data_IF_493702705772
#
_entry.id   IF_493702705772
#
_cell.length_a   1.000
_cell.length_b   1.000
_cell.length_c   1.000
_cell.angle_alpha   90.00
_cell.angle_beta   90.00
_cell.angle_gamma   90.00
#
_symmetry.space_group_name_H-M   'P 1'
#
loop_
_entity.id
_entity.type
_entity.pdbx_description
1 polymer ?
#
# COMPACT_ATOMS: atom_id res chain seq x y z
N UNK A 1 27.47 -14.04 -11.73
CA UNK A 1 26.65 -12.96 -11.98
C UNK A 1 26.57 -12.41 -10.61
N UNK A 2 27.39 -11.32 -10.32
CA UNK A 2 27.33 -10.55 -8.88
C UNK A 2 26.14 -9.75 -8.57
N UNK A 3 25.59 -9.95 -7.44
CA UNK A 3 24.41 -8.65 -6.79
C UNK A 3 25.71 -7.93 -6.50
N UNK A 4 24.99 -6.87 -7.17
CA UNK A 4 25.07 -5.68 -6.79
C UNK A 4 24.35 -5.24 -5.39
N UNK A 5 24.43 -5.66 -4.41
CA UNK A 5 23.36 -4.95 -2.77
C UNK A 5 24.67 -3.48 -3.04
N UNK A 6 23.44 -2.71 -3.50
CA UNK A 6 23.57 -0.97 -2.69
C UNK A 6 22.67 -1.25 -1.56
N UNK A 7 24.24 -0.96 -0.41
CA UNK A 7 23.87 -0.65 0.83
C UNK A 7 23.22 0.44 0.98
N UNK A 8 22.38 0.89 1.39
CA UNK A 8 21.35 2.26 1.75
C UNK A 8 21.56 2.08 2.71
N UNK A 9 22.47 3.48 3.34
CA UNK A 9 22.64 3.43 4.90
C UNK A 9 21.72 3.79 6.10
N UNK A 10 20.57 3.28 5.61
CA UNK A 10 19.59 3.32 6.87
C UNK A 10 18.90 2.04 6.71
N UNK A 11 19.06 0.88 6.47
CA UNK A 11 18.50 -0.45 7.27
C UNK A 11 16.93 -0.87 5.93
N UNK A 12 16.68 -0.20 5.00
CA UNK A 12 15.40 -0.48 4.06
C UNK A 12 16.06 -2.00 3.26
N UNK A 13 15.77 -3.00 3.55
CA UNK A 13 16.47 -3.90 2.20
C UNK A 13 14.97 -5.05 1.71
N UNK A 14 14.36 -4.39 0.62
CA UNK A 14 13.57 -5.22 -0.07
C UNK A 14 14.61 -6.57 -0.19
N UNK A 15 13.99 -7.82 -0.02
CA UNK A 15 14.78 -8.96 -0.23
C UNK A 15 13.51 -10.01 -1.16
N UNK A 16 14.38 -10.26 -2.57
CA UNK A 16 13.35 -11.44 -2.69
C UNK A 16 14.10 -12.85 -2.58
N UNK A 17 13.35 -13.63 -2.04
CA UNK A 17 14.01 -15.23 -1.60
C UNK A 17 12.97 -16.24 -2.50
N UNK A 18 14.07 -16.96 -2.88
CA UNK A 18 13.23 -18.08 -3.65
C UNK A 18 13.20 -19.56 -2.71
N UNK A 19 12.08 -20.24 -2.69
CA UNK A 19 11.58 -21.05 -1.60
C UNK A 19 10.17 -21.86 -1.96
N UNK A 20 10.48 -23.73 -2.45
CA UNK A 20 9.68 -24.08 -2.93
C UNK A 20 8.89 -23.82 -4.30
N UNK A 21 9.55 -23.14 -5.16
CA UNK A 21 8.76 -23.19 -6.34
C UNK A 21 8.17 -21.61 -6.46
N UNK A 22 8.03 -20.79 -5.45
CA UNK A 22 7.63 -19.40 -5.03
C UNK A 22 8.27 -18.43 -4.61
N UNK A 23 8.38 -17.18 -5.09
CA UNK A 23 9.24 -16.25 -4.62
C UNK A 23 8.80 -15.61 -2.82
N UNK A 24 9.29 -15.09 -1.91
CA UNK A 24 9.29 -14.57 -0.51
C UNK A 24 9.49 -13.29 -0.53
N UNK A 25 8.49 -12.01 -0.85
CA UNK A 25 9.06 -10.81 -0.66
C UNK A 25 9.42 -10.52 0.87
N UNK A 26 10.55 -10.00 1.09
CA UNK A 26 11.14 -9.75 2.77
C UNK A 26 11.45 -8.24 2.55
N UNK A 27 10.66 -7.46 3.43
CA UNK A 27 11.06 -6.38 4.17
C UNK A 27 11.73 -6.46 5.37
N UNK A 28 13.21 -6.14 5.34
CA UNK A 28 13.65 -5.82 6.49
C UNK A 28 13.60 -4.90 7.46
N UNK A 29 12.64 -4.17 8.87
CA UNK A 29 12.66 -3.31 9.37
C UNK A 29 13.63 -3.08 10.65
N UNK A 30 14.63 -2.11 10.35
CA UNK A 30 15.10 -1.44 11.77
C UNK A 30 14.54 -2.40 12.94
N UNK A 31 15.26 -2.45 13.87
CA UNK A 31 14.07 -2.67 15.39
C UNK A 31 13.50 -1.61 15.72
N UNK A 32 14.21 -0.39 15.84
CA UNK A 32 13.37 0.75 16.26
C UNK A 32 12.38 1.30 15.07
N UNK A 33 12.42 1.20 13.83
CA UNK A 33 11.06 1.35 13.62
C UNK A 33 9.49 -0.03 13.65
N UNK A 34 10.25 -1.05 13.91
CA UNK A 34 9.38 -2.68 13.86
C UNK A 34 8.87 -2.11 15.23
N UNK A 35 9.56 -1.56 16.48
CA UNK A 35 8.81 -0.94 17.68
C UNK A 35 8.03 0.08 17.62
N UNK A 36 7.80 0.85 16.55
CA UNK A 36 7.43 2.22 16.31
C UNK A 36 5.82 1.82 15.72
N UNK A 37 5.97 0.48 14.36
CA UNK A 37 5.26 0.07 13.19
C UNK A 37 4.13 -0.78 14.01
N UNK A 38 4.82 -1.60 15.11
CA UNK A 38 3.78 -3.05 15.81
C UNK A 38 3.50 -3.59 14.43
N UNK A 39 2.33 -3.88 15.02
CA UNK A 39 1.21 -4.97 14.27
C UNK A 39 0.97 -4.30 12.84
N UNK A 40 0.89 -3.00 12.75
CA UNK A 40 0.39 -2.07 11.51
C UNK A 40 1.62 -2.54 10.08
N UNK A 41 2.56 -2.82 10.65
CA UNK A 41 3.60 -3.33 9.58
C UNK A 41 3.38 -4.78 8.99
N UNK A 42 2.66 -5.51 10.07
CA UNK A 42 2.21 -6.82 9.60
C UNK A 42 0.97 -6.95 8.59
N UNK A 43 0.62 -6.35 9.32
CA UNK A 43 -1.31 -5.78 8.37
C UNK A 43 -0.69 -5.67 7.00
N UNK A 44 -0.02 -4.29 6.48
CA UNK A 44 0.39 -3.65 5.54
C UNK A 44 0.68 -4.74 4.70
N UNK A 45 1.79 -5.80 5.42
CA UNK A 45 2.90 -6.49 4.79
C UNK A 45 1.19 -7.78 4.07
N UNK A 46 0.37 -8.16 5.18
CA UNK A 46 -0.45 -9.22 4.60
C UNK A 46 -1.60 -8.64 3.81
N UNK A 47 -1.93 -7.19 3.39
CA UNK A 47 -2.99 -6.98 2.43
C UNK A 47 -2.13 -6.54 1.10
N UNK A 48 -1.28 -5.58 1.15
CA UNK A 48 -0.40 -6.19 -0.02
C UNK A 48 -0.11 -7.65 -0.55
N UNK A 49 -0.25 -8.70 0.25
CA UNK A 49 0.61 -9.64 -0.14
C UNK A 49 -0.99 -10.37 -0.82
N UNK A 50 -2.25 -10.08 0.12
CA UNK A 50 -3.50 -10.51 -0.82
C UNK A 50 -3.60 -9.81 -2.45
N UNK A 51 -3.74 -8.81 -2.49
CA UNK A 51 -3.37 -7.78 -3.30
C UNK A 51 -2.45 -8.00 -4.33
N UNK A 52 -1.56 -8.72 -4.34
CA UNK A 52 -0.30 -9.26 -5.18
C UNK A 52 -0.80 -10.39 -5.66
N UNK A 53 -1.71 -11.35 -4.73
CA UNK A 53 -2.33 -12.74 -4.85
C UNK A 53 -3.60 -11.98 -6.07
N UNK A 54 -3.94 -11.27 -6.09
CA UNK A 54 -5.08 -10.90 -7.04
C UNK A 54 -4.84 -10.47 -8.23
N UNK A 55 -3.91 -9.37 -8.23
CA UNK A 55 -3.00 -9.18 -9.03
C UNK A 55 -2.64 -10.51 -10.23
N UNK A 56 -2.22 -11.20 -9.71
CA UNK A 56 -1.62 -12.64 -10.36
C UNK A 56 -2.68 -13.16 -11.01
N UNK A 57 -3.77 -13.39 -9.99
CA UNK A 57 -4.65 -14.25 -10.92
C UNK A 57 -5.41 -13.55 -11.95
N UNK A 58 -5.55 -12.18 -11.74
CA UNK A 58 -5.81 -11.27 -12.83
C UNK A 58 -5.16 -11.73 -14.44
N UNK A 59 -3.80 -11.78 -14.17
CA UNK A 59 -2.70 -11.92 -15.40
C UNK A 59 -2.85 -13.14 -15.66
N UNK A 60 -3.42 -14.04 -15.28
CA UNK A 60 -3.19 -15.61 -15.58
C UNK A 60 -4.48 -15.91 -15.99
N UNK A 61 -5.34 -14.63 -16.35
CA UNK A 61 -7.09 -15.42 -16.43
C UNK A 61 -7.36 -16.26 -15.59
N UNK A 62 -6.98 -16.27 -14.45
CA UNK A 62 -7.95 -17.40 -12.88
C UNK A 62 -9.25 -16.56 -13.14
N UNK A 63 -9.53 -15.59 -12.91
CA UNK A 63 -10.63 -15.07 -12.73
C UNK A 63 -10.85 -14.81 -13.93
N UNK A 64 -11.46 -15.28 -15.05
CA UNK A 64 -12.22 -15.66 -16.34
C UNK A 64 -12.37 -17.27 -16.30
N UNK A 65 -11.69 -18.22 -15.81
CA UNK A 65 -12.06 -19.68 -15.86
C UNK A 65 -13.39 -19.55 -15.08
N UNK A 66 -14.12 -20.30 -15.74
CA UNK A 66 -15.38 -20.66 -14.69
C UNK A 66 -15.33 -21.86 -14.70
N UNK A 67 -15.31 -22.10 -12.98
CA UNK A 67 -15.54 -23.16 -11.94
C UNK A 67 -17.02 -24.07 -12.26
N UNK A 68 -17.19 -24.51 -13.25
CA UNK A 68 -18.13 -25.27 -13.14
C UNK A 68 -18.61 -26.02 -11.93
N UNK A 69 -19.50 -25.62 -11.11
CA UNK A 69 -20.14 -25.67 -10.15
C UNK A 69 -21.39 -26.89 -10.88
N UNK A 70 -21.58 -27.98 -10.24
CA UNK A 70 -22.70 -28.18 -10.42
C UNK A 70 -24.26 -27.97 -10.26
N UNK A 71 -23.82 -27.22 -9.02
CA UNK A 71 -25.19 -26.41 -8.11
C UNK A 71 -25.05 -24.86 -8.79
N UNK A 72 -24.62 -24.29 -9.32
CA UNK A 72 -24.18 -22.93 -9.46
C UNK A 72 -25.06 -22.43 -10.86
N UNK A 73 -26.31 -21.23 -10.45
CA UNK A 73 -26.77 -20.31 -11.97
C UNK A 73 -25.94 -20.36 -12.83
N UNK A 74 -25.83 -20.72 -14.39
CA UNK A 74 -25.40 -20.53 -15.48
C UNK A 74 -25.56 -19.00 -15.31
N UNK A 75 -23.85 -18.46 -15.36
CA UNK A 75 -23.80 -17.37 -15.65
C UNK A 75 -23.10 -16.41 -14.28
N UNK A 76 -23.20 -16.56 -13.15
CA UNK A 76 -21.57 -15.88 -12.00
C UNK A 76 -20.91 -16.81 -11.98
N UNK A 77 -19.98 -16.36 -11.37
CA UNK A 77 -17.99 -16.75 -10.60
C UNK A 77 -18.27 -17.71 -9.81
N UNK A 78 -17.80 -18.75 -9.69
CA UNK A 78 -17.79 -19.86 -8.66
C UNK A 78 -17.90 -18.97 -7.44
N UNK A 79 -18.43 -19.41 -6.28
CA UNK A 79 -18.50 -18.61 -5.12
C UNK A 79 -16.68 -18.36 -4.14
N UNK A 80 -15.99 -19.26 -4.40
CA UNK A 80 -14.72 -18.73 -4.41
C UNK A 80 -14.04 -18.12 -4.88
N UNK A 81 -14.48 -18.07 -5.83
CA UNK A 81 -13.60 -16.63 -7.27
C UNK A 81 -14.37 -15.44 -6.59
N UNK A 82 -15.64 -15.72 -6.52
CA UNK A 82 -16.23 -14.43 -5.78
C UNK A 82 -15.76 -13.76 -4.80
N UNK A 83 -15.37 -14.80 -3.63
CA UNK A 83 -15.14 -13.91 -2.17
C UNK A 83 -13.38 -13.82 -2.45
N UNK A 84 -12.93 -14.44 -3.55
CA UNK A 84 -11.29 -13.99 -3.37
C UNK A 84 -11.63 -12.14 -4.21
N UNK A 85 -12.31 -12.04 -4.96
CA UNK A 85 -12.92 -10.54 -5.56
C UNK A 85 -12.86 -9.50 -4.76
N UNK A 86 -13.97 -10.18 -4.36
CA UNK A 86 -14.55 -9.41 -3.24
C UNK A 86 -13.68 -8.92 -2.00
N UNK A 87 -12.81 -9.57 -1.37
CA UNK A 87 -11.60 -9.66 -0.52
C UNK A 87 -10.95 -8.45 -1.23
N UNK A 88 -10.40 -8.98 -2.85
CA UNK A 88 -8.98 -7.78 -3.14
C UNK A 88 -9.87 -6.20 -2.99
N UNK A 89 -10.75 -6.31 -3.59
CA UNK A 89 -11.55 -4.82 -3.65
C UNK A 89 -11.83 -4.34 -1.91
N UNK A 90 -12.16 -4.56 -1.08
CA UNK A 90 -12.56 -4.99 -0.02
C UNK A 90 -10.88 -4.13 0.84
N UNK A 91 -9.84 -5.27 0.65
CA UNK A 91 -8.58 -4.22 0.75
C UNK A 91 -7.89 -3.22 0.47
N UNK A 92 -8.11 -3.00 -0.99
CA UNK A 92 -7.69 -2.12 -1.46
C UNK A 92 -8.28 -0.72 -1.66
N UNK A 93 -10.46 -0.83 -0.99
CA UNK A 93 -10.73 0.46 -0.96
C UNK A 93 -10.76 0.57 0.59
N UNK A 94 -10.59 0.14 1.69
CA UNK A 94 -10.92 0.19 2.74
C UNK A 94 -9.53 0.17 3.54
N UNK A 95 -8.55 -0.54 3.14
CA UNK A 95 -7.50 -0.66 3.85
C UNK A 95 -6.03 -0.22 3.13
N UNK A 96 -5.98 -0.70 2.21
CA UNK A 96 -4.60 -0.35 1.40
C UNK A 96 -4.46 0.89 1.20
N UNK A 97 -5.40 1.83 0.23
CA UNK A 97 -5.32 2.54 -0.45
C UNK A 97 -5.52 4.01 0.51
N UNK A 98 -6.56 4.14 1.64
CA UNK A 98 -6.35 5.15 2.67
C UNK A 98 -5.55 5.21 3.42
N UNK A 99 -4.82 4.24 3.93
CA UNK A 99 -3.15 3.97 4.26
C UNK A 99 -2.18 4.56 3.83
N UNK A 100 -2.48 4.32 2.22
CA UNK A 100 -1.20 5.04 1.89
C UNK A 100 -1.57 6.51 1.61
N UNK A 101 -2.86 7.11 1.64
CA UNK A 101 -3.37 8.05 1.15
C UNK A 101 -3.24 8.98 2.58
N UNK A 102 -2.83 8.34 3.58
CA UNK A 102 -2.50 8.75 4.79
C UNK A 102 -1.06 9.37 5.22
N UNK A 103 -0.38 8.46 4.43
CA UNK A 103 1.02 8.34 4.94
C UNK A 103 1.48 9.59 3.78
N UNK A 104 0.96 9.64 2.53
CA UNK A 104 1.33 10.67 1.49
C UNK A 104 0.80 12.17 2.14
N UNK A 105 -0.44 12.23 3.07
CA UNK A 105 -0.82 13.62 3.27
C UNK A 105 0.01 13.88 4.74
N UNK A 106 0.13 13.19 5.52
CA UNK A 106 1.13 13.41 6.40
C UNK A 106 2.39 13.70 6.43
N UNK A 107 3.07 13.26 4.93
CA UNK A 107 4.21 13.41 4.66
C UNK A 107 4.64 14.82 4.05
N UNK A 108 3.15 15.16 2.94
CA UNK A 108 3.23 16.46 2.70
C UNK A 108 3.02 17.36 3.91
N UNK A 109 2.76 17.52 4.97
CA UNK A 109 1.99 18.49 6.22
C UNK A 109 4.01 18.47 7.00
N UNK A 110 4.09 17.37 6.93
CA UNK A 110 5.85 17.24 7.49
C UNK A 110 6.65 18.00 6.61
N UNK A 111 6.53 18.15 5.09
CA UNK A 111 7.68 18.55 4.46
C UNK A 111 7.20 20.32 4.71
N UNK A 112 6.26 20.63 5.08
CA UNK A 112 5.75 21.78 4.77
C UNK A 112 5.78 22.58 6.09
N UNK A 113 6.28 21.99 7.03
CA UNK A 113 6.37 22.11 8.17
C UNK A 113 7.70 22.49 8.95
N UNK A 114 9.01 21.92 7.70
CA UNK A 114 10.22 21.87 7.78
C UNK A 114 10.41 22.68 6.76
N UNK A 115 9.84 23.64 6.52
CA UNK A 115 9.82 24.39 5.27
C UNK A 115 10.15 24.75 4.05
N UNK A 116 9.85 23.23 3.47
CA UNK A 116 9.76 23.45 1.88
C UNK A 116 9.02 24.08 1.18
N UNK A 117 9.44 24.79 0.08
CA UNK A 117 8.48 25.85 -0.67
C UNK A 117 7.58 24.58 -1.04
N UNK A 118 6.65 25.29 -2.42
CA UNK A 118 5.30 24.38 -3.23
C UNK A 118 6.30 24.01 -4.82
N UNK A 119 7.64 24.88 -4.99
CA UNK A 119 8.21 24.86 -6.47
C UNK A 119 9.07 22.89 -5.33
N UNK A 120 9.67 23.49 -4.23
CA UNK A 120 10.38 21.93 -4.10
C UNK A 120 9.17 20.43 -3.94
N UNK A 121 8.41 20.56 -3.27
CA UNK A 121 6.85 19.86 -3.03
C UNK A 121 6.57 18.97 -4.27
N UNK A 122 6.48 20.24 -5.95
CA UNK A 122 5.81 19.36 -6.95
C UNK A 122 7.19 18.84 -7.77
N UNK A 123 8.86 19.23 -7.02
CA UNK A 123 9.69 18.54 -8.15
C UNK A 123 9.51 17.22 -7.51
N UNK A 124 9.59 17.03 -6.05
CA UNK A 124 9.18 15.60 -5.13
C UNK A 124 8.24 14.54 -5.82
N UNK A 125 7.00 15.44 -6.10
CA UNK A 125 5.66 15.06 -6.60
C UNK A 125 5.81 14.66 -7.91
N UNK A 126 6.99 15.07 -8.61
CA UNK A 126 6.98 14.70 -10.11
C UNK A 126 5.93 15.66 -10.63
N UNK A 127 5.12 16.54 -10.35
CA UNK A 127 3.92 17.11 -10.91
C UNK A 127 4.11 18.81 -10.96
N UNK A 128 2.94 19.68 -11.88
CA UNK A 128 3.72 21.10 -11.96
C UNK A 128 3.21 21.62 -10.97
N UNK A 129 4.12 22.86 -10.35
CA UNK A 129 3.41 23.67 -9.51
C UNK A 129 2.20 23.94 -8.90
N UNK A 130 2.20 24.46 -9.84
CA UNK A 130 -0.14 24.90 -10.00
C UNK A 130 -0.46 23.50 -9.48
N UNK A 131 -0.34 22.63 -9.67
CA UNK A 131 -1.21 21.24 -8.82
C UNK A 131 -0.66 21.22 -7.67
N UNK A 132 0.78 21.17 -7.27
CA UNK A 132 1.32 21.13 -5.95
C UNK A 132 0.83 22.32 -4.88
N UNK A 133 0.27 23.39 -5.42
CA UNK A 133 -0.12 24.40 -4.73
C UNK A 133 -1.73 24.37 -4.02
N UNK A 134 -2.04 23.83 -5.76
CA UNK A 134 -3.62 23.42 -5.62
C UNK A 134 -3.88 22.22 -4.44
N UNK A 135 -3.50 21.16 -4.30
CA UNK A 135 -3.49 20.13 -3.45
C UNK A 135 -2.78 20.45 -2.61
N UNK A 136 -2.16 21.27 -2.24
CA UNK A 136 -1.77 21.94 -0.45
C UNK A 136 -2.85 22.70 -0.39
N UNK A 137 -3.36 24.02 -1.02
CA UNK A 137 -4.65 24.35 -0.42
C UNK A 137 -5.66 23.68 0.01
N UNK A 138 -5.97 22.47 -0.80
CA UNK A 138 -6.99 21.61 -0.07
C UNK A 138 -6.58 20.79 1.24
N UNK A 139 -5.27 20.71 1.34
CA UNK A 139 -4.90 19.91 2.52
C UNK A 139 -4.79 20.89 3.92
N UNK A 140 -4.47 22.18 3.45
CA UNK A 140 -4.24 23.12 4.37
C UNK A 140 -5.30 23.37 4.93
N UNK A 141 -7.05 23.40 4.14
CA UNK A 141 -8.55 23.64 4.03
C UNK A 141 -8.99 23.13 5.30
N UNK A 142 -8.33 21.49 4.74
CA UNK A 142 -8.75 20.24 6.01
C UNK A 142 -8.08 20.01 6.99
N UNK A 143 -9.17 19.20 8.27
CA UNK A 143 -8.88 18.72 9.13
C UNK A 143 -7.79 17.71 9.12
N UNK A 144 -7.08 17.35 9.56
CA UNK A 144 -6.53 15.78 9.98
C UNK A 144 -7.51 14.54 9.55
N UNK A 145 -7.20 13.88 8.44
CA UNK A 145 -8.09 12.53 8.48
C UNK A 145 -7.94 11.73 9.57
N UNK A 146 -8.71 10.45 9.87
CA UNK A 146 -8.25 9.37 10.41
C UNK A 146 -6.99 8.96 10.23
N UNK A 147 -6.91 8.92 9.30
CA UNK A 147 -5.63 7.71 7.96
C UNK A 147 -4.20 8.54 8.19
N UNK A 148 -4.46 10.07 8.04
CA UNK A 148 -3.30 10.98 8.70
C UNK A 148 -2.83 10.90 9.75
N UNK A 149 -3.83 10.69 11.25
CA UNK A 149 -3.20 10.79 11.76
C UNK A 149 -3.02 9.25 12.56
N UNK A 150 -3.63 7.90 11.82
CA UNK A 150 -2.86 7.10 11.82
C UNK A 150 -1.72 7.03 11.67
N UNK A 151 -1.19 7.69 10.54
CA UNK A 151 0.33 7.33 9.87
C UNK A 151 1.28 8.53 10.47
N UNK A 152 0.36 9.41 11.44
CA UNK A 152 1.38 9.91 12.52
C UNK A 152 1.70 9.25 13.96
N UNK A 153 1.17 7.95 14.18
CA UNK A 153 1.10 7.28 15.22
C UNK A 153 -0.12 7.82 16.36
N UNK A 154 -0.53 8.50 16.06
CA UNK A 154 -1.33 9.56 16.81
C UNK A 154 -2.94 8.56 17.02
N UNK A 155 -3.65 7.81 16.28
CA UNK A 155 -4.55 6.55 16.66
C UNK A 155 -3.70 5.00 15.92
N UNK A 156 -4.33 4.03 16.35
CA UNK A 156 -4.75 2.58 16.07
C UNK A 156 -5.08 3.05 14.80
N UNK A 157 -5.08 1.50 13.61
CA UNK A 157 -5.39 1.49 12.63
C UNK A 157 -6.75 1.34 12.75
N UNK A 158 -7.50 1.86 12.23
CA UNK A 158 -9.35 1.76 11.84
C UNK A 158 -9.72 0.32 11.80
N UNK A 159 -10.40 0.00 12.10
CA UNK A 159 -10.94 -1.37 12.00
C UNK A 159 -12.33 -1.33 10.78
#
# INVERSE_FOLDING_TARGET
>A
MRHHEGEHPDGFAGRRRRRDGGEDLVIGLPPAAAAVLGDDAADLARDLAEVLLALSEIRTGAWDERQESPHEDAGLPASRQRHHMTIALYLLDRQLLPRLQGIRTATLRLLRQHGYSHGEIAELMGVPRQTAVSRWRALEAAEPDEWERWARGQNPSPE
#
